data_IF_143641340090
#
_entry.id   IF_143641340090
#
_cell.length_a   1.000
_cell.length_b   1.000
_cell.length_c   1.000
_cell.angle_alpha   90.00
_cell.angle_beta   90.00
_cell.angle_gamma   90.00
#
_symmetry.space_group_name_H-M   'P 1'
#
loop_
_entity.id
_entity.type
_entity.pdbx_description
1 polymer ?
#
# COMPACT_ATOMS: atom_id res chain seq x y z
N UNK A 1 13.03 23.40 5.22
CA UNK A 1 12.58 23.34 3.85
C UNK A 1 12.99 24.21 3.03
N UNK A 2 13.21 23.59 1.80
CA UNK A 2 13.79 24.40 0.76
C UNK A 2 11.88 25.12 0.27
N UNK A 3 12.07 26.12 -0.23
CA UNK A 3 11.13 26.77 -0.82
C UNK A 3 10.70 26.79 -2.49
N UNK A 4 10.85 25.08 -2.61
CA UNK A 4 10.69 25.23 -3.90
C UNK A 4 9.31 24.54 -4.49
N UNK A 5 8.75 25.05 -5.99
CA UNK A 5 7.76 25.01 -6.15
C UNK A 5 7.30 23.56 -6.73
N UNK A 6 6.30 22.99 -6.92
CA UNK A 6 5.82 21.92 -6.88
C UNK A 6 4.60 21.76 -7.72
N UNK A 7 4.55 20.75 -8.68
CA UNK A 7 3.15 19.70 -8.93
C UNK A 7 2.42 18.91 -7.77
N UNK A 8 1.32 19.04 -7.16
CA UNK A 8 0.82 18.02 -6.43
C UNK A 8 -0.30 17.21 -6.78
N UNK A 9 -0.27 16.17 -6.43
CA UNK A 9 -1.62 15.18 -6.18
C UNK A 9 -1.57 14.93 -5.48
N UNK A 10 -3.27 15.38 -5.31
CA UNK A 10 -3.94 15.44 -4.09
C UNK A 10 -4.64 14.11 -3.71
N UNK A 11 -4.70 13.30 -2.77
CA UNK A 11 -5.39 12.18 -3.00
C UNK A 11 -5.30 10.77 -0.97
N UNK A 12 -6.01 10.59 -0.69
CA UNK A 12 -5.25 9.31 -0.03
C UNK A 12 -4.32 8.07 -0.29
N UNK A 13 -4.63 7.99 -1.56
CA UNK A 13 -3.51 7.05 -2.42
C UNK A 13 -3.85 5.59 -1.45
N UNK A 14 -4.06 5.32 -1.25
CA UNK A 14 -4.80 3.55 -0.51
C UNK A 14 -4.19 3.02 -1.26
N UNK A 15 -3.39 2.12 -1.23
CA UNK A 15 -3.05 0.84 -2.08
C UNK A 15 -2.21 1.36 -3.38
N UNK A 16 -1.86 2.64 -3.54
CA UNK A 16 -1.79 3.64 -4.78
C UNK A 16 -1.54 2.45 -6.12
N UNK A 17 -3.36 2.26 -6.24
CA UNK A 17 -3.69 1.40 -7.46
C UNK A 17 -3.52 2.58 -9.03
N UNK A 18 -3.69 1.72 -9.97
CA UNK A 18 -3.96 2.17 -10.52
C UNK A 18 -4.52 3.37 -11.49
N UNK A 19 -5.96 3.99 -10.82
CA UNK A 19 -6.59 5.16 -10.99
C UNK A 19 -5.32 6.16 -10.12
N UNK A 20 -4.68 6.10 -9.29
CA UNK A 20 -4.03 6.51 -8.52
C UNK A 20 -2.54 7.20 -9.29
N UNK A 21 -2.13 5.63 -9.91
CA UNK A 21 -1.28 5.92 -11.01
C UNK A 21 -1.23 6.99 -11.49
N UNK A 22 -2.89 6.90 -12.65
CA UNK A 22 -3.06 8.11 -13.31
C UNK A 22 -2.59 9.54 -12.72
N UNK A 23 -3.02 9.84 -11.65
CA UNK A 23 -2.58 11.00 -10.90
C UNK A 23 -0.89 11.14 -10.79
N UNK A 24 -0.29 10.34 -10.70
CA UNK A 24 0.80 10.29 -9.89
C UNK A 24 2.02 10.60 -11.52
N UNK A 25 1.44 9.59 -12.41
CA UNK A 25 1.70 9.99 -13.49
C UNK A 25 1.94 11.24 -14.40
N UNK A 26 0.88 12.14 -14.17
CA UNK A 26 0.13 13.34 -14.67
C UNK A 26 1.19 14.31 -13.97
N UNK A 27 1.24 13.86 -12.75
CA UNK A 27 1.68 15.08 -11.56
C UNK A 27 3.73 14.83 -11.76
N UNK A 28 4.24 14.14 -11.81
CA UNK A 28 5.27 13.67 -12.69
C UNK A 28 6.03 14.62 -14.17
N UNK A 29 4.84 14.18 -14.91
CA UNK A 29 5.26 14.73 -16.24
C UNK A 29 4.84 16.51 -16.51
N UNK A 30 4.05 16.62 -15.48
CA UNK A 30 3.68 18.09 -15.65
C UNK A 30 4.76 19.17 -14.78
N UNK A 31 5.35 18.61 -13.61
CA UNK A 31 6.10 18.97 -12.61
C UNK A 31 7.84 18.70 -13.89
N UNK A 32 8.19 17.80 -14.16
CA UNK A 32 9.41 17.86 -15.41
C UNK A 32 8.65 19.16 -16.67
N UNK A 33 7.75 19.10 -17.21
CA UNK A 33 7.59 20.07 -18.25
C UNK A 33 7.59 21.54 -17.69
N UNK A 34 7.72 21.85 -16.10
CA UNK A 34 7.51 22.95 -15.60
C UNK A 34 9.53 23.08 -14.87
N UNK A 35 10.08 22.02 -14.92
CA UNK A 35 11.21 22.29 -13.97
C UNK A 35 11.26 22.47 -13.16
N UNK A 36 10.02 21.67 -11.85
CA UNK A 36 9.54 21.71 -10.78
C UNK A 36 9.97 20.16 -9.85
N UNK A 37 9.38 20.05 -8.42
CA UNK A 37 9.32 19.03 -8.22
C UNK A 37 8.12 18.93 -8.33
N UNK A 38 7.78 16.84 -7.97
CA UNK A 38 6.53 16.12 -7.93
C UNK A 38 6.22 16.09 -6.08
N UNK A 39 4.94 16.33 -6.18
CA UNK A 39 5.06 15.88 -4.74
C UNK A 39 3.97 15.11 -4.95
N UNK A 40 3.09 14.26 -3.66
CA UNK A 40 1.87 13.58 -3.53
C UNK A 40 1.36 14.65 -2.11
N UNK A 41 0.29 15.38 -1.83
CA UNK A 41 -0.29 15.49 -0.70
C UNK A 41 -0.80 14.42 0.04
N UNK A 42 -1.01 14.14 1.04
CA UNK A 42 -1.85 12.72 1.58
C UNK A 42 -1.99 12.46 3.36
N UNK A 43 -2.87 12.03 3.79
CA UNK A 43 -3.14 12.01 4.92
C UNK A 43 -2.25 11.08 5.62
N UNK A 44 -2.48 11.37 6.60
CA UNK A 44 -1.26 9.87 7.46
C UNK A 44 -2.58 8.69 7.74
N UNK A 45 -3.64 9.42 8.64
CA UNK A 45 -4.49 8.31 8.88
C UNK A 45 -5.71 8.57 8.25
N UNK A 46 -7.05 7.51 7.53
CA UNK A 46 -7.96 7.70 6.97
C UNK A 46 -8.49 8.99 7.57
N UNK A 47 -9.46 9.97 6.56
CA UNK A 47 -10.07 11.01 7.50
C UNK A 47 -11.70 10.05 7.79
N UNK A 48 -11.78 9.33 7.26
CA UNK A 48 -13.54 8.99 7.60
C UNK A 48 -13.22 8.08 8.68
N UNK A 49 -12.12 7.93 9.55
CA UNK A 49 -11.98 7.19 10.76
C UNK A 49 -12.05 8.33 11.32
N UNK A 50 -11.02 9.49 11.42
CA UNK A 50 -11.23 10.20 12.05
C UNK A 50 -12.57 11.25 12.84
N UNK A 51 -13.53 11.27 11.77
CA UNK A 51 -14.40 11.84 11.73
C UNK A 51 -15.83 10.76 12.10
N UNK A 52 -15.72 9.77 12.06
CA UNK A 52 -16.49 8.64 12.42
C UNK A 52 -15.95 7.86 13.62
N UNK A 53 -15.13 7.74 14.12
CA UNK A 53 -14.58 6.81 14.97
C UNK A 53 -14.53 5.37 14.76
N UNK A 54 -14.50 4.83 13.30
CA UNK A 54 -14.97 3.82 12.91
C UNK A 54 -13.23 3.75 12.11
N UNK A 55 -12.71 2.02 12.42
CA UNK A 55 -11.62 1.88 11.71
C UNK A 55 -11.76 1.76 10.58
N UNK A 56 -10.66 2.32 9.70
CA UNK A 56 -10.85 1.57 8.26
C UNK A 56 -9.39 0.95 7.84
N UNK A 57 -9.98 -0.69 7.70
CA UNK A 57 -8.53 -0.74 7.04
C UNK A 57 -7.97 -0.40 6.02
N UNK A 58 -6.60 -0.46 5.97
CA UNK A 58 -5.66 0.08 4.75
C UNK A 58 -5.39 -0.81 4.01
N UNK A 59 -4.73 -1.02 3.24
CA UNK A 59 -4.54 -1.83 2.07
C UNK A 59 -2.85 -1.88 2.38
N UNK A 60 -2.31 -0.48 2.05
CA UNK A 60 -1.28 -0.39 2.85
C UNK A 60 -0.74 0.61 3.90
N UNK A 61 0.27 0.73 4.83
CA UNK A 61 0.54 1.39 6.26
C UNK A 61 1.00 3.14 5.21
N UNK A 62 0.91 4.15 5.64
CA UNK A 62 1.54 5.56 5.38
C UNK A 62 3.10 5.26 4.84
N UNK A 63 3.95 4.63 5.44
CA UNK A 63 5.06 4.08 5.45
C UNK A 63 5.26 3.25 3.65
N UNK A 64 4.42 2.26 3.40
CA UNK A 64 4.47 1.71 2.24
C UNK A 64 3.88 2.50 1.06
N UNK A 65 2.82 3.28 1.00
CA UNK A 65 2.30 4.08 0.43
C UNK A 65 3.50 5.28 -0.16
N UNK A 66 4.00 5.42 0.65
CA UNK A 66 5.09 6.88 0.64
C UNK A 66 6.14 5.69 -0.40
N UNK A 67 6.48 4.63 0.13
CA UNK A 67 7.31 3.76 -0.75
C UNK A 67 6.95 3.79 -2.10
N UNK A 68 5.66 3.59 -2.28
CA UNK A 68 5.02 2.88 -3.54
C UNK A 68 4.91 3.94 -4.06
N UNK A 69 4.59 5.73 -3.76
CA UNK A 69 4.59 6.39 -5.20
C UNK A 69 5.84 6.69 -5.32
N UNK A 70 7.15 6.57 -4.36
CA UNK A 70 8.41 7.15 -5.16
C UNK A 70 8.92 5.76 -5.95
N UNK A 71 8.71 4.97 -5.19
CA UNK A 71 9.40 3.49 -6.17
C UNK A 71 8.62 3.10 -7.85
N UNK A 72 7.15 3.67 -7.63
CA UNK A 72 6.92 3.50 -8.54
C UNK A 72 6.33 4.74 -9.83
N UNK A 73 6.42 5.54 -9.58
CA UNK A 73 6.51 6.51 -9.86
C UNK A 73 7.42 7.69 -9.51
N UNK A 74 8.31 7.33 -9.68
CA UNK A 74 9.56 8.48 -9.75
C UNK A 74 8.80 9.87 -9.07
N UNK A 75 7.74 9.63 -7.33
CA UNK A 75 7.57 10.61 -7.02
C UNK A 75 8.68 11.60 -6.19
N UNK A 76 9.42 12.80 -6.25
CA UNK A 76 9.70 13.32 -5.52
C UNK A 76 9.58 13.30 -3.90
N UNK A 77 8.62 14.18 -3.56
CA UNK A 77 8.47 14.29 -2.42
C UNK A 77 6.96 13.79 -2.24
N UNK A 78 6.92 13.45 -1.06
CA UNK A 78 5.55 12.59 -0.35
C UNK A 78 5.32 13.56 0.98
N UNK A 79 4.31 14.49 1.18
CA UNK A 79 3.71 15.38 2.13
C UNK A 79 2.61 14.74 2.65
N UNK A 80 2.59 14.21 3.83
CA UNK A 80 1.87 13.34 4.64
C UNK A 80 1.77 13.97 5.88
N UNK A 81 0.78 14.27 6.31
CA UNK A 81 0.15 15.69 6.95
C UNK A 81 -1.06 14.81 7.91
N UNK A 82 -1.10 14.88 8.59
CA UNK A 82 -1.91 14.34 10.53
C UNK A 82 -3.70 14.89 9.78
N UNK A 83 -4.70 14.09 9.97
CA UNK A 83 -5.89 14.82 9.83
C UNK A 83 -6.45 14.98 11.01
N UNK A 84 -5.98 16.24 11.46
CA UNK A 84 -6.71 16.47 12.97
C UNK A 84 -7.86 17.49 12.66
N UNK A 85 -8.68 18.10 14.18
CA UNK A 85 -9.34 18.93 14.08
C UNK A 85 -9.40 20.26 13.25
N UNK A 86 -8.22 20.81 13.34
CA UNK A 86 -7.99 21.92 12.64
C UNK A 86 -8.07 21.44 11.41
N UNK A 87 -7.62 20.58 10.70
CA UNK A 87 -7.88 20.31 9.01
C UNK A 87 -9.11 19.81 8.81
N UNK A 88 -10.09 19.11 9.91
CA UNK A 88 -11.24 19.18 9.26
C UNK A 88 -12.41 20.00 9.39
N UNK A 89 -11.84 21.18 9.78
CA UNK A 89 -12.77 22.34 9.97
C UNK A 89 -12.23 23.59 8.63
N UNK A 90 -11.16 23.68 7.94
CA UNK A 90 -10.57 24.20 7.22
C UNK A 90 -11.06 24.13 6.11
N UNK A 91 -11.59 25.71 5.62
CA UNK A 91 -12.85 25.92 4.51
C UNK A 91 -12.09 25.06 3.31
N UNK A 92 -12.59 25.04 2.09
CA UNK A 92 -11.74 24.50 1.23
C UNK A 92 -10.99 25.59 0.40
N UNK A 93 -11.70 26.76 0.57
CA UNK A 93 -10.53 27.71 0.02
C UNK A 93 -9.27 27.68 0.82
N UNK A 94 -9.11 28.25 2.07
CA UNK A 94 -8.06 28.32 3.16
C UNK A 94 -7.45 26.91 2.95
N UNK A 95 -7.99 25.68 2.35
CA UNK A 95 -7.05 24.53 2.19
C UNK A 95 -6.35 24.64 0.52
N UNK A 96 -6.92 25.19 0.23
CA UNK A 96 -6.24 25.33 -1.36
C UNK A 96 -5.20 26.63 -1.47
N UNK A 97 -5.32 27.87 -1.03
CA UNK A 97 -4.76 28.86 -0.85
C UNK A 97 -3.70 29.14 0.98
N UNK A 98 -3.91 28.57 1.53
CA UNK A 98 -3.19 28.99 2.67
C UNK A 98 -2.08 27.56 2.51
N UNK A 99 -2.76 26.55 2.79
CA UNK A 99 -2.38 25.17 2.91
C UNK A 99 -1.48 24.62 1.93
N UNK A 100 -1.83 24.00 0.83
CA UNK A 100 -1.46 23.93 -0.86
C UNK A 100 -0.26 25.27 -0.97
N UNK A 101 -1.08 26.36 -1.52
CA UNK A 101 0.16 27.54 -2.17
C UNK A 101 1.01 27.78 -1.32
N UNK A 102 0.55 28.93 -0.33
CA UNK A 102 1.25 29.72 0.43
C UNK A 102 2.47 28.67 1.24
N UNK A 103 1.79 27.13 1.88
CA UNK A 103 2.85 26.49 3.21
C UNK A 103 3.35 25.12 1.87
N UNK A 104 2.48 24.62 0.72
CA UNK A 104 3.62 23.63 0.32
C UNK A 104 4.12 24.22 -1.21
N UNK A 105 3.81 25.04 -1.56
CA UNK A 105 4.28 25.78 -2.78
C UNK A 105 4.00 25.29 -3.97
N UNK A 106 2.70 25.08 -3.99
CA UNK A 106 1.60 24.43 -5.79
C UNK A 106 2.04 25.45 -5.79
N UNK A 107 2.41 24.96 -7.29
CA UNK A 107 2.13 26.07 -8.82
C UNK A 107 1.51 25.17 -9.92
N UNK A 108 0.80 23.90 -9.51
CA UNK A 108 -0.17 22.59 -10.32
C UNK A 108 -0.86 21.41 -9.14
N UNK A 109 -2.00 21.31 -9.43
CA UNK A 109 -2.77 21.02 -8.54
C UNK A 109 -3.27 19.64 -9.55
N UNK A 110 -2.97 18.73 -9.09
CA UNK A 110 -3.54 17.08 -9.52
C UNK A 110 -4.89 16.74 -8.76
N UNK A 111 -5.88 16.27 -9.30
CA UNK A 111 -6.87 15.29 -8.45
C UNK A 111 -7.88 14.69 -9.63
N UNK A 112 -8.30 13.44 -8.50
CA UNK A 112 -9.28 12.38 -9.40
C UNK A 112 -10.60 13.10 -9.38
N UNK A 113 -11.20 12.71 -10.21
CA UNK A 113 -12.44 13.53 -10.79
C UNK A 113 -13.63 13.07 -9.27
N UNK A 114 -13.44 12.73 -8.94
CA UNK A 114 -14.28 12.52 -7.24
C UNK A 114 -13.95 12.83 -6.24
N UNK A 115 -12.96 13.89 -6.06
CA UNK A 115 -11.58 14.05 -5.22
C UNK A 115 -12.67 15.27 -4.40
N UNK A 116 -12.90 15.12 -3.29
CA UNK A 116 -13.45 15.85 -2.17
C UNK A 116 -12.55 16.19 -0.76
N UNK A 117 -12.67 18.04 -0.55
CA UNK A 117 -11.66 18.10 0.72
C UNK A 117 -12.68 19.24 0.88
N UNK A 118 -11.74 20.14 1.94
CA UNK A 118 -12.31 20.86 3.02
C UNK A 118 -13.19 20.71 3.59
N UNK A 119 -13.79 21.54 4.97
CA UNK A 119 -14.69 21.51 5.60
C UNK A 119 -15.81 20.50 5.34
N UNK A 120 -16.56 19.42 5.23
CA UNK A 120 -17.27 18.67 4.86
C UNK A 120 -17.52 18.18 3.85
N UNK A 121 -16.22 18.21 3.26
CA UNK A 121 -16.00 17.94 1.42
C UNK A 121 -16.87 18.94 0.40
N UNK A 122 -16.96 20.48 0.97
CA UNK A 122 -17.83 21.50 0.07
C UNK A 122 -16.58 21.53 -1.28
N UNK A 123 -15.55 21.53 -1.01
CA UNK A 123 -14.70 21.63 -1.86
C UNK A 123 -14.87 20.38 -3.53
N UNK A 124 -14.99 20.46 -4.68
CA UNK A 124 -14.98 19.60 -6.09
C UNK A 124 -13.90 20.09 -6.77
N UNK A 125 -13.97 18.91 -7.38
CA UNK A 125 -12.56 19.02 -8.97
C UNK A 125 -13.17 20.09 -9.69
N UNK A 126 -14.53 20.76 -9.79
CA UNK A 126 -14.60 21.85 -10.40
C UNK A 126 -14.53 23.08 -9.91
N UNK A 127 -14.61 23.63 -8.32
CA UNK A 127 -14.22 24.22 -8.02
C UNK A 127 -12.63 24.62 -7.91
N UNK A 128 -12.03 23.86 -7.57
CA UNK A 128 -10.68 23.05 -7.24
C UNK A 128 -10.01 23.77 -8.76
N UNK A 129 -10.58 23.30 -10.05
CA UNK A 129 -9.95 24.18 -11.18
C UNK A 129 -10.67 25.64 -11.55
N UNK A 130 -11.24 26.05 -11.28
CA UNK A 130 -11.90 27.30 -11.25
C UNK A 130 -11.06 28.16 -10.05
N UNK A 131 -11.13 28.03 -9.11
CA UNK A 131 -10.07 28.66 -8.16
C UNK A 131 -8.69 28.62 -8.79
N UNK A 132 -8.05 27.66 -9.01
CA UNK A 132 -6.66 27.38 -9.71
C UNK A 132 -6.58 28.32 -10.85
N UNK A 133 -7.84 28.35 -11.65
CA UNK A 133 -7.66 28.99 -13.03
C UNK A 133 -7.89 30.60 -12.66
N UNK A 134 -8.34 31.19 -11.42
CA UNK A 134 -8.41 32.52 -11.41
C UNK A 134 -7.53 32.74 -10.42
N UNK A 135 -6.49 32.31 -9.71
CA UNK A 135 -5.23 32.21 -9.35
C UNK A 135 -4.16 32.15 -10.22
N UNK A 136 -4.14 31.70 -10.95
CA UNK A 136 -3.30 31.53 -12.37
C UNK A 136 -2.44 30.30 -12.45
N UNK A 137 -2.58 29.55 -11.52
CA UNK A 137 -2.36 27.88 -11.20
C UNK A 137 -2.67 27.36 -12.14
N UNK A 138 -2.08 26.15 -12.59
CA UNK A 138 -2.40 25.04 -13.67
C UNK A 138 -3.52 23.63 -12.26
N UNK A 139 -4.45 23.12 -13.54
CA UNK A 139 -5.25 22.25 -12.48
C UNK A 139 -5.49 21.65 -13.85
N UNK A 140 -5.56 19.64 -13.37
CA UNK A 140 -5.35 18.74 -14.16
C UNK A 140 -6.33 17.67 -12.80
N UNK A 141 -7.50 17.31 -13.49
CA UNK A 141 -8.40 16.44 -13.10
C UNK A 141 -8.50 15.26 -14.23
N UNK A 142 -8.11 14.00 -13.73
CA UNK A 142 -8.02 13.04 -13.90
C UNK A 142 -9.26 12.29 -14.09
N UNK A 143 -9.40 11.84 -15.32
CA UNK A 143 -10.93 10.69 -15.06
C UNK A 143 -10.81 9.37 -14.66
N UNK A 144 -11.66 8.87 -13.95
CA UNK A 144 -12.31 7.96 -13.67
C UNK A 144 -11.12 6.08 -14.62
N UNK A 145 -10.43 5.62 -13.69
CA UNK A 145 -9.68 4.49 -14.52
C UNK A 145 -10.23 3.13 -14.23
N UNK A 146 -10.64 2.24 -15.47
CA UNK A 146 -11.11 1.03 -15.30
C UNK A 146 -10.53 -0.32 -16.07
N UNK A 147 -10.16 -1.22 -15.80
CA UNK A 147 -9.70 -2.60 -16.16
C UNK A 147 -10.76 -3.50 -16.13
N UNK A 148 -11.02 -3.91 -17.32
CA UNK A 148 -11.63 -4.96 -17.88
C UNK A 148 -13.39 -4.09 -17.25
N UNK A 149 -13.39 -3.10 -17.26
CA UNK A 149 -14.91 -2.69 -17.22
C UNK A 149 -14.77 -2.35 -16.08
N UNK A 150 -14.42 -2.56 -15.16
CA UNK A 150 -14.62 -2.30 -13.86
C UNK A 150 -13.72 -1.32 -13.17
N UNK A 151 -14.34 -0.04 -12.39
CA UNK A 151 -13.64 0.83 -11.54
C UNK A 151 -13.07 0.32 -10.99
N UNK A 152 -11.25 0.75 -10.92
CA UNK A 152 -10.40 0.79 -10.26
C UNK A 152 -10.77 1.89 -8.78
N UNK A 153 -10.87 0.94 -7.67
CA UNK A 153 -11.07 1.82 -6.00
C UNK A 153 -10.37 0.58 -5.12
N UNK A 154 -10.20 1.81 -4.12
CA UNK A 154 -9.71 1.13 -2.92
C UNK A 154 -10.49 0.21 -2.18
N UNK A 155 -11.79 0.30 -2.02
CA UNK A 155 -12.75 -0.39 -1.68
C UNK A 155 -12.63 -1.86 -1.93
N UNK A 156 -12.87 -1.69 -3.46
CA UNK A 156 -12.86 -3.14 -4.58
C UNK A 156 -11.87 -3.83 -3.77
N UNK A 157 -10.47 -3.15 -4.20
CA UNK A 157 -9.25 -3.96 -3.89
C UNK A 157 -9.09 -4.39 -1.93
N UNK A 158 -9.60 -3.69 -1.31
CA UNK A 158 -9.78 -4.62 0.05
C UNK A 158 -10.61 -5.31 -0.23
N UNK A 159 -11.68 -5.53 -0.79
CA UNK A 159 -12.49 -7.24 -1.01
C UNK A 159 -11.26 -7.93 -1.58
N UNK A 160 -10.72 -7.59 -2.45
CA UNK A 160 -10.10 -8.97 -3.47
C UNK A 160 -8.92 -9.05 -2.17
N UNK A 161 -8.35 -8.30 -1.41
CA UNK A 161 -7.43 -8.63 -0.45
C UNK A 161 -8.19 -9.35 0.34
N UNK A 162 -8.56 -8.77 1.45
CA UNK A 162 -9.82 -10.03 2.32
C UNK A 162 -9.97 -10.97 1.56
N UNK A 163 -10.31 -11.55 0.39
CA UNK A 163 -10.80 -12.70 0.36
C UNK A 163 -9.51 -13.86 -0.12
N UNK A 164 -8.09 -12.90 -0.11
CA UNK A 164 -7.12 -13.77 -0.44
C UNK A 164 -6.47 -13.89 -1.97
N UNK A 165 -7.51 -12.96 -3.18
CA UNK A 165 -7.38 -12.85 -4.33
C UNK A 165 -6.81 -12.04 -4.64
N UNK A 166 -4.97 -12.27 -3.84
CA UNK A 166 -4.09 -11.39 -4.27
C UNK A 166 -3.31 -11.18 -6.07
N UNK A 167 -3.86 -11.92 -6.63
CA UNK A 167 -4.12 -12.30 -8.53
C UNK A 167 -4.67 -10.83 -8.85
N UNK A 168 -5.86 -11.44 -8.48
CA UNK A 168 -6.64 -10.02 -8.94
C UNK A 168 -6.59 -8.82 -8.27
N UNK A 169 -6.05 -8.67 -7.17
CA UNK A 169 -5.95 -7.34 -6.46
C UNK A 169 -4.82 -6.93 -7.21
N UNK A 170 -4.14 -7.90 -7.27
CA UNK A 170 -2.57 -6.88 -8.54
C UNK A 170 -3.02 -6.25 -9.76
N UNK A 171 -3.68 -6.82 -10.49
CA UNK A 171 -4.25 -6.37 -11.92
C UNK A 171 -4.47 -5.00 -11.95
N UNK A 172 -5.60 -4.63 -10.50
CA UNK A 172 -6.15 -3.68 -10.17
C UNK A 172 -5.13 -2.46 -9.59
N UNK A 173 -4.34 -3.31 -8.67
CA UNK A 173 -3.05 -2.26 -8.10
C UNK A 173 -2.22 -1.62 -8.98
N UNK A 174 -1.75 -3.06 -9.71
CA UNK A 174 -0.59 -2.84 -10.76
C UNK A 174 0.95 -2.87 -10.48
N UNK A 175 0.35 -3.35 -9.31
CA UNK A 175 2.20 -3.91 -8.40
C UNK A 175 1.13 -5.14 -7.44
N UNK A 176 1.77 -5.91 -6.87
CA UNK A 176 1.87 -7.14 -5.31
C UNK A 176 1.37 -6.52 -4.34
N UNK A 177 0.22 -6.56 -3.76
CA UNK A 177 0.28 -6.46 -2.38
C UNK A 177 1.34 -6.75 -1.67
N UNK A 178 2.15 -5.80 -1.15
CA UNK A 178 2.81 -5.33 0.26
C UNK A 178 2.45 -5.10 1.57
N UNK A 179 3.53 -6.07 2.00
CA UNK A 179 3.67 -5.60 3.63
C UNK A 179 4.98 -5.39 4.36
N UNK A 180 5.49 -4.28 4.39
CA UNK A 180 6.23 -3.87 5.22
C UNK A 180 6.37 -3.94 6.68
N UNK A 181 7.38 -4.63 7.38
CA UNK A 181 7.37 -5.01 8.85
C UNK A 181 8.69 -5.45 9.41
N UNK A 182 9.41 -5.29 10.80
CA UNK A 182 10.25 -5.88 11.35
C UNK A 182 10.26 -7.50 11.86
N UNK A 183 10.64 -8.00 11.61
CA UNK A 183 10.57 -9.85 12.05
C UNK A 183 11.24 -9.67 13.48
N UNK A 184 9.99 -10.54 13.75
CA UNK A 184 9.66 -11.01 15.28
C UNK A 184 10.16 -12.54 15.40
N UNK A 185 10.48 -12.62 16.70
CA UNK A 185 10.35 -13.94 16.84
C UNK A 185 8.99 -14.38 17.25
N UNK A 186 9.19 -15.48 16.26
CA UNK A 186 8.20 -17.10 16.75
C UNK A 186 8.33 -18.05 17.26
N UNK A 187 7.45 -19.06 16.98
CA UNK A 187 7.28 -19.82 18.25
C UNK A 187 8.52 -20.88 17.66
N UNK A 188 9.59 -20.88 16.58
CA UNK A 188 10.45 -21.71 15.91
C UNK A 188 9.74 -22.97 15.49
N UNK A 189 8.55 -23.29 15.21
CA UNK A 189 8.46 -24.54 14.99
C UNK A 189 9.06 -25.21 14.03
N UNK A 190 9.29 -24.09 13.00
CA UNK A 190 10.15 -24.35 11.09
C UNK A 190 11.24 -24.80 11.60
N UNK A 191 11.88 -24.11 12.45
CA UNK A 191 13.47 -24.40 12.54
C UNK A 191 13.74 -26.28 13.23
N UNK A 192 12.84 -26.52 14.06
CA UNK A 192 12.56 -28.23 14.61
C UNK A 192 12.62 -28.89 12.85
N UNK A 193 12.30 -28.51 12.16
CA UNK A 193 11.94 -29.15 10.89
C UNK A 193 12.60 -28.43 9.47
N UNK A 194 13.62 -27.88 9.58
CA UNK A 194 14.36 -27.60 8.62
C UNK A 194 13.38 -26.55 7.75
N UNK A 195 12.96 -26.07 8.00
CA UNK A 195 12.36 -25.07 7.29
C UNK A 195 12.17 -23.92 8.55
N UNK A 196 13.27 -23.04 8.08
CA UNK A 196 12.95 -21.38 9.13
C UNK A 196 12.20 -20.60 8.38
N UNK A 197 11.12 -19.64 9.27
CA UNK A 197 10.46 -18.80 9.01
C UNK A 197 11.12 -17.50 9.56
N UNK A 198 10.71 -16.56 8.82
CA UNK A 198 10.78 -15.27 9.32
C UNK A 198 8.86 -14.66 9.46
N UNK A 199 8.96 -14.26 11.02
CA UNK A 199 7.69 -13.72 11.59
C UNK A 199 7.43 -12.40 11.41
N UNK A 200 6.37 -12.01 11.06
CA UNK A 200 5.52 -10.22 10.66
C UNK A 200 4.29 -10.45 11.56
N UNK A 201 4.18 -9.23 12.34
CA UNK A 201 2.98 -9.00 13.04
C UNK A 201 2.80 -7.76 12.37
N UNK A 202 1.35 -8.15 11.73
CA UNK A 202 1.08 -6.66 10.86
C UNK A 202 0.85 -5.97 11.81
N UNK A 203 1.10 -4.45 11.14
CA UNK A 203 0.35 -3.10 12.42
C UNK A 203 -0.89 -2.94 12.69
N UNK A 204 -1.81 -2.35 13.23
CA UNK A 204 -2.84 -2.74 13.38
C UNK A 204 -3.58 -2.41 11.76
N UNK A 205 -5.05 -2.30 11.98
CA UNK A 205 -5.40 -1.89 10.75
C UNK A 205 -4.81 -2.27 9.12
N UNK A 206 -3.91 -2.54 8.96
CA UNK A 206 -3.53 -2.63 7.85
C UNK A 206 -3.58 -4.29 7.32
N UNK A 207 -4.10 -4.07 6.13
CA UNK A 207 -5.20 -5.75 5.59
C UNK A 207 -3.86 -6.42 5.29
N UNK A 208 -4.07 -7.75 5.58
CA UNK A 208 -3.47 -8.70 5.17
C UNK A 208 -3.67 -9.48 4.49
N UNK A 209 -3.80 -10.38 3.18
CA UNK A 209 -4.93 -11.28 2.61
C UNK A 209 -5.15 -11.95 3.37
N UNK A 210 -6.22 -12.83 3.49
CA UNK A 210 -7.38 -14.11 3.56
C UNK A 210 -6.29 -15.13 3.97
N UNK A 211 -6.89 -15.22 5.00
CA UNK A 211 -6.32 -17.19 5.55
C UNK A 211 -5.45 -17.82 4.45
N UNK A 212 -4.27 -18.52 4.28
CA UNK A 212 -3.92 -19.34 3.17
C UNK A 212 -2.23 -19.11 2.89
N UNK A 213 -2.40 -19.98 2.38
CA UNK A 213 -0.58 -19.94 1.71
C UNK A 213 -0.57 -19.55 0.46
N UNK A 214 0.74 -18.66 0.20
CA UNK A 214 1.08 -17.92 -0.99
C UNK A 214 2.39 -17.68 -1.95
N UNK A 215 2.54 -17.84 -2.72
CA UNK A 215 3.57 -17.65 -3.34
C UNK A 215 3.93 -15.89 -3.20
N UNK A 216 4.86 -15.93 -2.65
CA UNK A 216 5.61 -14.53 -2.28
C UNK A 216 7.07 -13.82 -2.14
N UNK A 217 7.19 -12.66 -2.14
CA UNK A 217 8.84 -12.18 -2.72
C UNK A 217 9.19 -11.50 -0.95
N UNK A 218 10.53 -12.17 -0.58
CA UNK A 218 10.50 -11.35 0.76
C UNK A 218 11.85 -10.54 -0.05
N UNK A 219 11.90 -9.20 -0.23
CA UNK A 219 12.61 -7.32 -0.42
C UNK A 219 13.19 -7.34 1.29
N UNK A 220 15.15 -7.56 1.21
CA UNK A 220 15.06 -6.81 2.15
C UNK A 220 15.31 -5.41 1.95
N UNK A 221 16.21 -4.61 2.95
CA UNK A 221 16.49 -3.28 2.69
C UNK A 221 17.41 -2.76 2.35
N UNK A 222 18.41 -4.16 1.76
CA UNK A 222 19.51 -3.41 1.13
C UNK A 222 19.32 -4.19 -0.54
N UNK A 223 18.13 -3.98 -0.95
CA UNK A 223 17.67 -4.26 -2.71
C UNK A 223 17.53 -5.55 -2.95
N UNK A 224 18.11 -6.67 -2.16
CA UNK A 224 18.55 -8.64 -2.51
C UNK A 224 16.89 -8.66 -2.34
N UNK A 225 16.44 -9.74 -3.03
CA UNK A 225 15.01 -10.08 -2.74
C UNK A 225 15.16 -11.96 -2.98
N UNK A 226 14.31 -12.47 -2.35
CA UNK A 226 14.13 -13.79 -2.36
C UNK A 226 12.83 -14.53 -2.63
N UNK A 227 12.52 -16.06 -3.38
CA UNK A 227 11.40 -16.52 -3.61
C UNK A 227 11.09 -16.66 -2.04
N UNK A 228 9.44 -16.77 -1.67
CA UNK A 228 9.12 -17.49 -0.66
C UNK A 228 7.64 -17.72 -0.93
N UNK A 229 7.67 -18.75 0.15
CA UNK A 229 6.26 -19.53 1.06
C UNK A 229 5.60 -18.66 1.83
N UNK A 230 4.72 -17.82 1.48
CA UNK A 230 4.15 -17.26 2.78
C UNK A 230 3.02 -17.53 3.24
N UNK A 231 2.86 -18.07 4.75
CA UNK A 231 1.24 -18.32 5.45
C UNK A 231 1.13 -16.92 6.23
N UNK A 232 -0.58 -16.93 6.01
CA UNK A 232 -1.15 -16.15 6.42
C UNK A 232 -2.33 -17.03 6.74
N UNK A 233 -2.45 -16.79 8.74
CA UNK A 233 -3.29 -16.99 9.50
C UNK A 233 -3.77 -16.81 10.66
N UNK A 234 -4.70 -17.04 11.16
CA UNK A 234 -5.00 -16.77 12.12
C UNK A 234 -5.42 -17.29 13.38
N UNK A 235 -4.55 -17.14 14.54
CA UNK A 235 -4.27 -18.40 15.73
C UNK A 235 -5.05 -18.14 16.96
N UNK A 236 -5.37 -18.60 17.84
CA UNK A 236 -6.53 -18.62 19.11
C UNK A 236 -5.28 -18.20 19.57
N UNK A 237 -5.64 -17.06 20.55
CA UNK A 237 -4.85 -17.34 21.71
C UNK A 237 -5.22 -17.25 23.24
N UNK A 238 -4.21 -17.75 23.96
CA UNK A 238 -4.83 -18.02 25.73
C UNK A 238 -6.06 -16.92 26.24
N UNK A 239 -5.67 -15.36 25.62
CA UNK A 239 -6.88 -14.71 26.08
C UNK A 239 -8.07 -14.13 25.35
N UNK A 240 -8.51 -14.93 24.77
CA UNK A 240 -9.69 -14.79 23.84
C UNK A 240 -9.78 -13.77 22.63
N UNK A 241 -8.38 -13.56 22.51
CA UNK A 241 -7.93 -12.60 21.11
C UNK A 241 -7.40 -13.71 20.04
N UNK A 242 -7.20 -13.23 18.83
CA UNK A 242 -6.72 -13.76 17.29
C UNK A 242 -5.63 -13.01 17.27
N UNK A 243 -4.21 -13.83 17.52
CA UNK A 243 -3.16 -13.35 16.38
C UNK A 243 -3.01 -13.33 15.01
N UNK A 244 -3.68 -12.68 14.32
CA UNK A 244 -2.96 -12.52 13.06
C UNK A 244 -1.64 -12.79 12.86
N UNK A 245 -1.19 -13.57 12.05
CA UNK A 245 0.50 -14.10 11.75
C UNK A 245 0.88 -14.53 10.47
N UNK A 246 1.77 -13.98 9.84
CA UNK A 246 2.38 -13.70 8.70
C UNK A 246 3.67 -14.25 8.89
N UNK A 247 3.95 -15.67 8.39
CA UNK A 247 5.46 -16.26 8.39
C UNK A 247 5.78 -16.43 6.64
N UNK A 248 7.38 -16.08 6.86
CA UNK A 248 7.51 -16.51 5.54
C UNK A 248 8.71 -17.29 5.13
N UNK A 249 8.46 -18.44 4.64
CA UNK A 249 9.96 -19.08 4.53
C UNK A 249 10.28 -18.48 2.82
N UNK A 250 11.72 -18.31 3.38
CA UNK A 250 12.47 -17.65 2.56
C UNK A 250 13.45 -18.79 1.43
N UNK A 251 13.16 -18.70 0.01
CA UNK A 251 14.19 -20.09 -0.34
C UNK A 251 15.13 -19.66 -0.51
N UNK A 252 16.17 -20.76 -0.58
CA UNK A 252 17.74 -20.56 -0.86
C UNK A 252 18.65 -19.38 -0.49
N UNK A 253 17.98 -18.63 1.10
CA UNK A 253 18.46 -17.75 2.04
C UNK A 253 18.53 -18.47 3.39
N UNK A 254 19.96 -18.16 3.77
CA UNK A 254 21.05 -18.64 5.38
C UNK A 254 21.46 -17.26 5.85
N UNK A 255 20.52 -16.45 7.19
CA UNK A 255 20.74 -15.66 7.77
C UNK A 255 20.29 -15.02 8.68
N UNK A 256 20.68 -14.58 9.51
CA UNK A 256 19.42 -14.04 10.57
C UNK A 256 19.05 -12.63 10.38
N UNK A 257 17.78 -12.19 10.57
CA UNK A 257 16.47 -11.12 10.21
C UNK A 257 15.95 -10.50 11.17
N UNK A 258 16.10 -10.92 12.23
CA UNK A 258 15.92 -10.72 13.85
C UNK A 258 15.98 -8.90 14.00
N UNK A 259 14.90 -8.03 13.97
CA UNK A 259 14.85 -7.12 14.09
C UNK A 259 15.46 -5.95 12.45
N UNK A 260 15.47 -7.00 11.39
CA UNK A 260 14.91 -5.97 10.66
C UNK A 260 14.00 -5.87 9.72
N UNK A 261 14.09 -4.93 9.15
CA UNK A 261 12.41 -4.41 8.36
C UNK A 261 12.79 -5.44 7.12
N UNK A 262 11.59 -6.35 6.45
CA UNK A 262 11.51 -6.71 5.36
C UNK A 262 10.18 -6.39 4.52
N UNK A 263 10.19 -6.67 3.59
CA UNK A 263 8.90 -6.07 2.65
C UNK A 263 8.41 -7.47 2.23
N UNK A 264 7.26 -8.07 2.42
CA UNK A 264 7.13 -9.42 1.62
C UNK A 264 5.76 -8.57 0.60
N UNK A 265 5.90 -9.21 -0.84
CA UNK A 265 5.35 -9.08 -1.68
C UNK A 265 4.48 -10.16 -2.15
N UNK A 266 2.88 -9.94 -2.20
CA UNK A 266 2.00 -11.71 -2.52
C UNK A 266 1.71 -11.51 -4.07
N UNK A 267 2.16 -12.40 -4.53
CA UNK A 267 2.03 -12.91 -5.73
C UNK A 267 0.77 -13.76 -6.17
N UNK A 268 0.46 -15.19 -5.28
CA UNK A 268 -0.59 -15.89 -5.75
C UNK A 268 -0.71 -16.77 -4.89
N UNK A 269 -2.13 -16.63 -4.58
CA UNK A 269 -2.67 -17.64 -3.64
C UNK A 269 -2.44 -19.39 -3.96
N UNK A 270 -2.04 -20.12 -3.26
CA UNK A 270 -1.73 -21.67 -3.81
C UNK A 270 -3.03 -22.64 -3.05
N UNK A 271 -3.18 -21.84 -1.57
CA UNK A 271 -4.00 -23.02 -1.37
C UNK A 271 -4.61 -22.10 0.51
N UNK A 272 -5.65 -23.12 0.60
CA UNK A 272 -5.94 -22.86 2.30
C UNK A 272 -5.23 -22.98 3.06
N UNK A 273 -5.29 -23.17 4.51
CA UNK A 273 -4.87 -23.72 5.58
C UNK A 273 -5.40 -24.50 5.64
N UNK A 274 -4.83 -26.22 5.59
CA UNK A 274 -4.97 -27.46 6.00
C UNK A 274 -4.02 -28.34 7.31
N UNK A 275 -4.77 -28.84 7.59
CA UNK A 275 -4.19 -30.11 8.88
C UNK A 275 -3.25 -30.98 8.21
N UNK A 276 -2.83 -31.13 8.86
CA UNK A 276 -1.66 -32.46 8.45
C UNK A 276 -1.70 -33.37 9.34
N UNK A 277 -1.62 -34.72 8.97
CA UNK A 277 -1.66 -36.14 9.83
C UNK A 277 -0.52 -36.42 10.42
N UNK A 278 0.36 -35.78 9.86
CA UNK A 278 1.90 -35.99 10.42
C UNK A 278 3.11 -35.26 9.87
N UNK A 279 3.89 -35.20 10.69
CA UNK A 279 5.23 -33.71 10.34
C UNK A 279 5.79 -34.09 8.90
N UNK A 280 6.05 -35.18 8.53
CA UNK A 280 6.08 -35.75 7.01
C UNK A 280 5.50 -35.62 6.05
N UNK A 281 3.96 -35.20 5.80
CA UNK A 281 3.62 -35.08 4.97
C UNK A 281 3.04 -33.37 5.18
N UNK A 282 3.32 -32.40 6.32
CA UNK A 282 3.64 -31.42 6.74
C UNK A 282 4.78 -30.68 5.65
N UNK A 283 5.86 -31.31 6.09
CA UNK A 283 7.19 -31.34 5.13
C UNK A 283 7.30 -31.44 3.70
N UNK A 284 6.13 -32.35 3.26
CA UNK A 284 6.12 -33.00 1.68
C UNK A 284 5.29 -31.79 1.12
N UNK A 285 4.70 -31.55 1.56
CA UNK A 285 3.24 -29.83 1.37
C UNK A 285 4.43 -29.04 0.92
N UNK A 286 4.77 -28.37 2.57
CA UNK A 286 5.68 -27.35 1.99
C UNK A 286 6.98 -27.32 1.24
N UNK A 287 7.54 -28.23 0.88
CA UNK A 287 8.60 -28.61 -0.40
C UNK A 287 7.85 -28.47 -1.80
N UNK A 288 6.60 -28.94 -1.49
CA UNK A 288 5.91 -28.70 -2.91
C UNK A 288 5.33 -27.38 -3.13
N UNK A 289 4.85 -26.78 -2.37
CA UNK A 289 4.88 -25.07 -2.52
C UNK A 289 5.93 -23.92 -2.28
N UNK A 290 7.33 -24.82 -1.87
CA UNK A 290 8.46 -24.26 -2.63
C UNK A 290 9.00 -24.34 -4.40
N UNK A 291 8.44 -25.56 -4.70
CA UNK A 291 8.68 -26.09 -6.28
C UNK A 291 7.99 -24.88 -6.98
N UNK A 292 6.59 -25.03 -6.02
CA UNK A 292 5.43 -24.33 -7.01
C UNK A 292 5.71 -22.21 -7.65
N UNK A 293 6.66 -22.45 -6.10
CA UNK A 293 7.16 -20.67 -5.90
C UNK A 293 8.31 -20.38 -7.02
N UNK A 294 9.33 -21.39 -7.15
CA UNK A 294 10.40 -21.32 -7.61
C UNK A 294 9.52 -21.04 -9.03
N UNK A 295 9.30 -22.31 -9.80
CA UNK A 295 8.69 -22.34 -10.88
C UNK A 295 7.78 -20.78 -11.77
N UNK A 296 6.99 -20.29 -10.57
CA UNK A 296 6.49 -19.18 -10.50
C UNK A 296 7.66 -18.05 -10.94
N UNK A 297 8.38 -18.07 -10.31
CA UNK A 297 9.28 -16.85 -10.59
C UNK A 297 10.15 -17.11 -11.84
N UNK A 298 10.29 -18.66 -12.13
CA UNK A 298 11.42 -18.49 -13.04
C UNK A 298 10.78 -18.43 -14.56
N UNK A 299 9.38 -19.05 -14.43
CA UNK A 299 8.33 -18.46 -15.61
C UNK A 299 8.43 -16.61 -16.15
N UNK A 300 8.96 -15.96 -15.01
CA UNK A 300 8.60 -14.41 -15.16
C UNK A 300 9.79 -13.86 -15.38
N UNK A 301 11.20 -14.57 -14.76
CA UNK A 301 12.23 -14.04 -15.37
C UNK A 301 12.51 -13.75 -16.94
#
# INVERSE_FOLDING_TARGET
MSIQPKVIALGFFDGVHLGHGALLRRTVEEAKRRGVRSAVFTWAQPPKEVVTGVPVPLINSPEDRAWLAKSLYDIDDVIMVPFNKEMMTTSWEDFVTEILIKRYHAVHLVAGHDHRFGHKNQGTPELLKSTCAELGLGCDIIPEVTVGGITVSSTYIRRLVSLGQVERAMEYLGHPHILTQTVRHGRRIGHTIGIPTVNLVPPPHVLVPGDGVYIARVCLMDGSSYAAVTNVGTRPTVNNGSDLTVESWMLDFDGDLYGQSIRVEFYKRLRDEIRFDSLDALKAEIRRNADDARAYFASKA
#
